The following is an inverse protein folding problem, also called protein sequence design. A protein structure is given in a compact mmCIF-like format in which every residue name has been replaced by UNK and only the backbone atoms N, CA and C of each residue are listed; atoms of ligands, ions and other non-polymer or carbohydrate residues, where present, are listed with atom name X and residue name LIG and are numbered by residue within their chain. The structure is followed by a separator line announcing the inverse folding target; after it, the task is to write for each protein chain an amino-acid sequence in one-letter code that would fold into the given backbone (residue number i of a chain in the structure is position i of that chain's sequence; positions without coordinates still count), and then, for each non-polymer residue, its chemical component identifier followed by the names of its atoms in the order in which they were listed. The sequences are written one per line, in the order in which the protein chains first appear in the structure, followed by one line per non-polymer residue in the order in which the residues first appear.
data_IF_084051091277
#
_entry.id   IF_084051091277
#
_cell.length_a   1.000
_cell.length_b   1.000
_cell.length_c   1.000
_cell.angle_alpha   90.00
_cell.angle_beta   90.00
_cell.angle_gamma   90.00
#
_symmetry.space_group_name_H-M   'P 1'
#
loop_
_entity.id
_entity.type
_entity.pdbx_description
1 polymer ?
#
# COMPACT_ATOMS: atom_id res chain seq x y z
N UNK A 1 -18.01 -12.23 25.82
CA UNK A 1 -19.23 -12.53 26.74
C UNK A 1 -19.71 -11.39 26.75
N UNK A 2 -19.42 -10.86 27.83
CA UNK A 2 -20.22 -9.34 27.98
C UNK A 2 -21.10 -8.44 27.05
N UNK A 3 -19.87 -8.27 25.93
CA UNK A 3 -20.91 -7.60 24.90
C UNK A 3 -21.72 -7.95 24.37
N UNK A 4 -22.36 -9.06 24.50
CA UNK A 4 -23.41 -10.12 23.47
C UNK A 4 -24.65 -9.48 23.93
N UNK A 5 -24.74 -8.77 24.87
CA UNK A 5 -25.96 -8.57 25.82
C UNK A 5 -26.33 -7.14 24.77
N UNK A 6 -25.67 -6.64 23.68
CA UNK A 6 -26.28 -5.74 22.88
C UNK A 6 -26.19 -6.28 21.87
N UNK A 7 -24.92 -7.00 21.03
CA UNK A 7 -24.27 -7.53 19.75
C UNK A 7 -24.56 -9.17 19.96
N UNK A 8 -25.81 -9.27 19.67
CA UNK A 8 -26.18 -10.93 19.47
C UNK A 8 -27.74 -10.85 20.05
N UNK A 9 -27.79 -10.50 21.61
CA UNK A 9 -28.57 -10.95 22.37
C UNK A 9 -30.16 -10.01 21.98
N UNK A 10 -29.53 -8.58 21.97
CA UNK A 10 -30.53 -7.31 21.81
C UNK A 10 -30.57 -7.25 19.95
N UNK A 11 -29.32 -7.27 19.58
CA UNK A 11 -29.57 -7.49 18.08
C UNK A 11 -29.00 -8.43 17.49
N UNK A 12 -30.01 -9.19 17.33
CA UNK A 12 -29.94 -10.29 16.76
C UNK A 12 -29.72 -10.77 15.15
N UNK A 13 -28.76 -11.15 14.60
CA UNK A 13 -28.78 -11.64 12.91
C UNK A 13 -30.11 -12.10 12.64
N UNK A 14 -30.78 -11.57 11.50
CA UNK A 14 -31.62 -12.03 10.59
C UNK A 14 -31.17 -13.18 10.05
N UNK A 15 -30.39 -13.68 9.37
CA UNK A 15 -29.67 -14.66 8.69
C UNK A 15 -27.89 -14.53 8.98
N UNK A 16 -28.01 -15.87 9.14
CA UNK A 16 -26.37 -16.51 9.97
C UNK A 16 -26.04 -15.52 9.03
N UNK A 17 -25.80 -15.18 7.45
CA UNK A 17 -25.00 -14.49 6.72
C UNK A 17 -24.33 -13.37 7.60
N UNK A 18 -25.12 -12.90 8.07
CA UNK A 18 -24.74 -11.55 9.21
C UNK A 18 -23.91 -12.10 10.48
N UNK A 19 -23.89 -12.69 10.51
CA UNK A 19 -23.12 -13.70 12.46
C UNK A 19 -21.70 -12.62 12.63
N UNK A 20 -21.36 -12.39 11.68
CA UNK A 20 -20.11 -11.34 12.35
C UNK A 20 -20.49 -10.00 12.75
N UNK A 21 -21.81 -9.39 13.03
CA UNK A 21 -22.48 -8.57 13.43
C UNK A 21 -22.29 -8.43 14.79
N UNK A 22 -22.09 -10.33 15.20
CA UNK A 22 -22.03 -10.05 16.79
C UNK A 22 -21.14 -11.01 17.00
N UNK A 23 -19.97 -11.17 16.05
CA UNK A 23 -18.89 -12.10 16.70
C UNK A 23 -17.52 -10.87 16.51
N UNK A 24 -17.68 -9.87 15.23
CA UNK A 24 -17.11 -8.66 15.14
C UNK A 24 -16.87 -7.86 16.35
N UNK A 25 -18.23 -7.61 16.64
CA UNK A 25 -18.49 -6.32 17.37
C UNK A 25 -17.73 -6.74 18.93
N UNK A 26 -18.58 -8.24 19.29
CA UNK A 26 -18.34 -8.61 20.74
C UNK A 26 -16.24 -8.88 20.69
N UNK A 27 -15.68 -9.03 19.82
CA UNK A 27 -14.59 -9.22 19.58
C UNK A 27 -13.65 -7.73 19.77
N UNK A 28 -14.28 -6.67 18.62
CA UNK A 28 -13.43 -5.40 18.82
C UNK A 28 -14.16 -4.45 20.06
N UNK A 29 -14.74 -5.07 21.18
CA UNK A 29 -15.29 -4.70 22.34
C UNK A 29 -14.19 -4.82 23.02
N UNK A 30 -13.54 -5.84 23.50
CA UNK A 30 -12.45 -6.60 23.81
C UNK A 30 -11.71 -5.44 23.68
N UNK A 31 -11.02 -5.20 22.52
CA UNK A 31 -9.99 -4.17 22.12
C UNK A 31 -10.63 -2.98 22.84
N UNK A 32 -11.36 -2.50 22.94
CA UNK A 32 -11.66 -1.19 23.36
C UNK A 32 -11.89 -1.32 25.01
N UNK A 33 -12.17 -2.50 25.70
CA UNK A 33 -11.80 -2.70 27.31
C UNK A 33 -10.52 -2.49 27.20
N UNK A 34 -9.92 -3.06 26.82
CA UNK A 34 -8.37 -2.81 27.02
C UNK A 34 -7.37 -1.17 26.91
N UNK A 35 -8.21 -0.64 25.73
CA UNK A 35 -7.06 0.77 26.10
C UNK A 35 -8.27 1.32 26.60
N UNK A 36 -9.54 1.26 27.53
CA UNK A 36 -9.76 2.24 28.20
C UNK A 36 -9.45 1.97 30.08
N UNK A 37 -9.15 0.26 29.69
CA UNK A 37 -8.71 0.40 31.39
C UNK A 37 -7.08 0.39 31.37
N UNK A 38 -6.66 0.02 30.67
CA UNK A 38 -5.23 -0.23 30.51
C UNK A 38 -4.48 0.98 29.41
N UNK A 39 -4.79 1.02 27.94
CA UNK A 39 -4.01 2.38 27.33
C UNK A 39 -4.43 2.39 26.01
N UNK A 40 -4.24 3.04 25.16
CA UNK A 40 -4.21 3.45 23.70
C UNK A 40 -2.89 1.96 22.96
N UNK A 41 -1.99 1.86 23.98
CA UNK A 41 -1.08 0.93 23.21
C UNK A 41 -1.79 -0.34 22.90
N UNK A 42 -2.29 -0.78 24.44
CA UNK A 42 -2.43 -2.31 24.99
C UNK A 42 -3.61 -2.48 23.89
N UNK A 43 -4.41 -1.37 23.43
CA UNK A 43 -5.81 -1.53 22.24
C UNK A 43 -5.13 -2.13 21.04
N UNK A 44 -3.87 -1.37 20.59
CA UNK A 44 -2.98 -1.43 19.21
C UNK A 44 -2.43 -3.30 19.13
N UNK A 45 -2.11 -3.57 20.55
CA UNK A 45 -1.57 -4.79 21.04
C UNK A 45 -2.34 -5.35 20.81
N UNK A 46 -3.74 -5.83 21.44
CA UNK A 46 -5.21 -6.79 21.09
C UNK A 46 -5.34 -7.27 19.62
N UNK A 47 -5.47 -5.62 18.72
CA UNK A 47 -5.77 -5.91 17.94
C UNK A 47 -4.75 -6.61 16.56
N UNK A 48 -2.93 -6.06 16.80
CA UNK A 48 -2.18 -7.14 15.95
C UNK A 48 -2.17 -7.84 16.55
N UNK A 49 -2.31 -8.71 18.10
CA UNK A 49 -2.28 -10.02 18.14
C UNK A 49 -3.82 -10.99 17.42
N UNK A 50 -4.49 -10.20 17.01
CA UNK A 50 -5.75 -11.21 16.37
C UNK A 50 -5.57 -10.91 15.00
N UNK A 51 -4.53 -10.37 14.78
CA UNK A 51 -4.28 -10.13 13.13
C UNK A 51 -3.42 -10.96 12.41
N UNK A 52 -4.46 -11.99 11.69
CA UNK A 52 -3.70 -13.41 11.32
C UNK A 52 -4.17 -13.54 10.06
N UNK A 53 -3.72 -12.80 9.02
CA UNK A 53 -4.11 -13.21 7.32
C UNK A 53 -4.25 -14.41 6.62
N UNK A 54 -3.26 -14.87 7.25
CA UNK A 54 -3.01 -16.41 5.90
C UNK A 54 -4.16 -17.24 6.95
N UNK A 55 -4.81 -16.99 8.28
CA UNK A 55 -5.97 -17.68 8.48
C UNK A 55 -7.29 -17.35 8.21
N UNK A 56 -7.19 -15.95 8.20
CA UNK A 56 -8.76 -15.56 8.00
C UNK A 56 -8.75 -15.82 6.12
N UNK A 57 -7.87 -15.53 5.50
CA UNK A 57 -7.89 -15.79 3.76
C UNK A 57 -8.12 -17.36 3.67
N UNK A 58 -7.89 -17.99 4.29
CA UNK A 58 -8.35 -19.49 4.32
C UNK A 58 -9.61 -19.69 5.02
N UNK A 59 -10.28 -18.92 5.55
CA UNK A 59 -11.48 -19.49 6.33
C UNK A 59 -12.77 -19.07 5.35
N UNK A 60 -12.61 -18.16 4.68
CA UNK A 60 -13.46 -17.77 3.56
C UNK A 60 -13.85 -16.14 3.64
N UNK A 61 -15.13 -16.30 3.55
CA UNK A 61 -15.51 -14.87 3.52
C UNK A 61 -16.20 -14.15 4.92
N UNK A 62 -16.31 -12.88 5.32
CA UNK A 62 -16.30 -12.30 6.65
C UNK A 62 -18.31 -12.27 6.36
N UNK A 63 -19.25 -12.54 5.35
CA UNK A 63 -20.29 -12.17 4.96
C UNK A 63 -20.68 -13.59 4.72
N UNK A 64 -21.69 -14.47 4.80
CA UNK A 64 -22.18 -15.92 4.41
C UNK A 64 -21.33 -16.84 4.41
N UNK A 65 -20.38 -17.05 5.97
CA UNK A 65 -19.48 -17.79 5.94
C UNK A 65 -19.86 -19.14 6.00
N UNK A 66 -19.38 -20.02 5.31
CA UNK A 66 -19.49 -21.58 5.00
C UNK A 66 -18.59 -22.56 5.82
N UNK A 67 -18.63 -22.98 6.59
CA UNK A 67 -20.05 -23.26 7.69
C UNK A 67 -19.79 -21.63 8.31
N UNK A 68 -21.21 -21.55 8.55
CA UNK A 68 -21.73 -20.36 9.37
C UNK A 68 -20.31 -20.14 10.44
N UNK A 69 -19.77 -21.05 10.83
CA UNK A 69 -18.73 -20.80 12.09
C UNK A 69 -16.95 -21.29 11.42
N UNK A 70 -16.70 -19.94 10.57
CA UNK A 70 -15.59 -20.96 9.91
C UNK A 70 -14.13 -21.07 10.80
N UNK A 71 -14.16 -19.85 12.24
CA UNK A 71 -13.16 -19.59 12.62
C UNK A 71 -13.22 -18.25 13.11
N UNK A 72 -12.11 -17.99 13.24
CA UNK A 72 -11.54 -16.44 13.39
C UNK A 72 -11.69 -15.48 12.68
N UNK A 73 -11.99 -15.64 11.51
CA UNK A 73 -12.61 -14.77 10.60
C UNK A 73 -13.86 -13.72 10.27
N UNK A 74 -14.64 -14.13 10.98
CA UNK A 74 -16.01 -13.23 11.71
C UNK A 74 -16.01 -12.51 12.99
N UNK A 75 -14.70 -13.32 13.88
CA UNK A 75 -14.38 -12.98 15.20
C UNK A 75 -13.32 -11.48 14.61
N UNK A 76 -12.20 -11.90 14.13
CA UNK A 76 -10.68 -11.24 14.23
C UNK A 76 -11.34 -10.31 13.37
N UNK A 77 -11.46 -10.74 11.79
CA UNK A 77 -11.57 -9.96 10.35
C UNK A 77 -12.72 -8.76 10.82
N UNK A 78 -13.66 -9.59 11.01
CA UNK A 78 -14.99 -8.53 11.59
C UNK A 78 -14.44 -7.63 13.03
N UNK A 79 -13.77 -7.64 13.93
CA UNK A 79 -13.34 -6.74 14.72
C UNK A 79 -12.42 -5.70 14.02
N UNK A 80 -11.56 -5.82 13.03
CA UNK A 80 -10.68 -5.46 12.40
C UNK A 80 -11.33 -4.16 11.38
N UNK A 81 -12.55 -4.71 10.56
CA UNK A 81 -13.33 -4.28 9.86
C UNK A 81 -13.92 -2.49 10.79
N UNK A 82 -14.20 -2.97 12.30
CA UNK A 82 -14.74 -2.11 13.32
C UNK A 82 -13.61 -1.09 12.95
N UNK A 83 -12.20 -1.34 13.65
CA UNK A 83 -11.26 -0.79 13.79
C UNK A 83 -10.33 0.21 12.35
N UNK A 84 -10.65 -0.18 11.01
CA UNK A 84 -10.35 0.46 10.06
C UNK A 84 -11.44 1.23 9.87
N UNK A 85 -12.75 1.22 10.12
CA UNK A 85 -14.12 1.81 10.42
C UNK A 85 -13.72 3.37 10.88
N UNK A 86 -13.63 2.69 12.46
CA UNK A 86 -12.41 3.68 13.48
C UNK A 86 -11.43 5.17 12.92
N UNK A 87 -10.48 4.38 11.86
CA UNK A 87 -9.66 4.96 11.83
C UNK A 87 -10.00 5.97 10.24
N UNK A 88 -11.11 5.57 9.82
CA UNK A 88 -11.63 6.13 8.59
C UNK A 88 -12.65 7.01 9.16
N UNK A 89 -13.56 7.23 9.69
CA UNK A 89 -14.70 8.06 10.64
C UNK A 89 -13.94 9.18 11.54
N UNK A 90 -12.40 8.75 12.34
CA UNK A 90 -12.33 9.14 13.84
C UNK A 90 -13.39 9.00 14.90
N UNK A 91 -12.64 9.24 16.17
CA UNK A 91 -13.43 8.80 17.39
C UNK A 91 -14.69 9.41 17.34
N UNK A 92 -14.88 10.54 16.96
CA UNK A 92 -15.94 11.42 17.44
C UNK A 92 -17.47 10.69 16.73
N UNK A 93 -17.32 10.34 15.30
CA UNK A 93 -18.49 9.95 14.73
C UNK A 93 -18.15 8.68 14.68
N UNK A 94 -17.35 7.59 15.38
CA UNK A 94 -16.94 5.98 15.21
C UNK A 94 -18.40 5.90 16.37
N UNK A 95 -17.70 6.18 17.30
CA UNK A 95 -18.13 6.23 18.78
C UNK A 95 -19.99 6.53 18.83
N UNK A 96 -19.88 7.79 18.33
CA UNK A 96 -21.67 8.15 18.28
C UNK A 96 -22.32 7.15 17.27
N UNK A 97 -22.29 6.73 16.18
CA UNK A 97 -22.20 5.35 15.67
C UNK A 97 -22.36 4.23 16.49
N UNK A 98 -21.26 3.78 16.96
CA UNK A 98 -21.63 2.53 17.67
C UNK A 98 -23.16 2.02 19.26
N UNK A 99 -23.07 3.72 19.72
CA UNK A 99 -24.09 4.03 20.75
C UNK A 99 -25.10 4.25 19.39
N UNK A 100 -25.44 4.23 18.71
CA UNK A 100 -26.48 4.63 17.97
C UNK A 100 -26.86 3.67 17.64
N UNK A 101 -25.60 2.86 17.14
CA UNK A 101 -25.72 0.98 16.53
C UNK A 101 -26.50 0.21 17.45
N UNK A 102 -25.69 0.52 19.07
CA UNK A 102 -26.60 -0.61 19.85
C UNK A 102 -27.48 -0.34 20.82
N UNK A 103 -28.28 0.74 20.65
CA UNK A 103 -29.42 1.48 20.95
C UNK A 103 -30.30 2.20 20.61
N UNK A 104 -30.56 2.22 19.10
CA UNK A 104 -31.23 2.58 18.64
C UNK A 104 -32.90 2.05 18.65
N UNK A 105 -34.10 2.71 18.89
CA UNK A 105 -35.20 2.29 19.09
C UNK A 105 -36.01 1.08 18.15
N UNK A 106 -35.66 1.75 16.84
CA UNK A 106 -35.93 0.90 15.42
C UNK A 106 -35.17 -0.60 15.49
N UNK A 107 -34.21 -0.67 16.57
CA UNK A 107 -33.90 -2.02 16.11
C UNK A 107 -33.17 -3.63 17.07
N UNK A 108 -33.47 -2.11 18.80
CA UNK A 108 -33.42 -3.01 19.72
C UNK A 108 -34.35 -4.10 20.06
N UNK A 109 -33.61 -5.57 20.56
CA UNK A 109 -34.69 -6.31 20.88
C UNK A 109 -35.28 -7.16 19.35
N UNK A 110 -34.43 -6.76 18.55
CA UNK A 110 -34.56 -7.40 17.23
C UNK A 110 -33.59 -7.79 15.99
N UNK A 111 -34.09 -8.16 15.29
CA UNK A 111 -33.35 -8.65 14.45
C UNK A 111 -32.45 -7.16 13.34
N UNK A 112 -31.49 -8.17 13.03
CA UNK A 112 -30.82 -6.77 11.99
C UNK A 112 -30.09 -7.54 10.97
N UNK A 113 -29.60 -7.09 9.51
CA UNK A 113 -28.68 -7.36 8.98
C UNK A 113 -27.82 -6.26 8.57
N UNK A 114 -26.41 -6.98 7.66
CA UNK A 114 -25.47 -6.16 7.63
C UNK A 114 -25.63 -4.97 6.85
N UNK A 115 -26.43 -4.93 5.56
CA UNK A 115 -27.03 -3.58 5.46
C UNK A 115 -27.37 -2.38 6.24
N UNK A 116 -28.11 -2.58 7.44
CA UNK A 116 -28.85 -1.50 8.18
C UNK A 116 -27.34 -0.98 8.75
N UNK A 117 -26.28 -1.86 9.52
CA UNK A 117 -25.15 -0.82 10.05
C UNK A 117 -24.58 -0.03 8.84
N UNK A 118 -24.33 -1.06 7.88
CA UNK A 118 -24.03 -0.41 6.55
C UNK A 118 -24.27 1.55 6.06
N UNK A 119 -25.76 1.29 6.55
CA UNK A 119 -26.35 2.70 6.38
C UNK A 119 -26.23 3.82 7.29
N UNK A 120 -26.58 3.22 8.81
CA UNK A 120 -26.22 4.03 9.61
C UNK A 120 -24.94 4.37 9.78
N UNK A 121 -24.22 3.39 9.41
CA UNK A 121 -22.14 4.25 9.44
C UNK A 121 -21.75 5.15 8.35
N UNK A 122 -22.91 4.95 7.17
CA UNK A 122 -22.92 5.88 5.66
C UNK A 122 -23.27 7.38 6.39
N UNK A 123 -24.71 7.42 7.33
CA UNK A 123 -24.75 8.49 7.97
C UNK A 123 -23.84 8.87 8.68
N UNK A 124 -23.31 8.34 9.77
CA UNK A 124 -22.54 9.01 10.62
C UNK A 124 -20.79 9.02 9.92
N UNK A 125 -20.45 9.00 8.72
CA UNK A 125 -19.43 9.11 8.45
C UNK A 125 -19.99 10.22 6.96
N UNK A 126 -21.04 10.57 6.85
CA UNK A 126 -21.34 11.97 5.85
C UNK A 126 -20.82 11.17 4.28
N UNK A 127 -20.26 10.00 4.22
CA UNK A 127 -19.84 9.76 2.65
C UNK A 127 -20.33 7.87 2.88
N UNK A 128 -20.65 7.49 1.41
CA UNK A 128 -21.07 6.86 0.94
C UNK A 128 -20.01 5.52 1.91
N UNK A 129 -20.36 4.34 2.35
CA UNK A 129 -19.15 3.27 2.55
C UNK A 129 -19.56 1.93 2.46
N UNK A 130 -20.02 1.45 1.15
CA UNK A 130 -20.63 0.15 0.49
C UNK A 130 -19.14 -0.41 -0.23
N UNK A 131 -18.67 0.48 -0.97
CA UNK A 131 -17.27 0.06 -1.28
C UNK A 131 -16.29 0.32 -0.06
N UNK A 132 -16.07 0.82 0.57
CA UNK A 132 -15.47 0.09 1.95
C UNK A 132 -15.68 -1.45 2.49
N UNK A 133 -16.94 -1.31 2.50
CA UNK A 133 -17.55 -2.53 3.92
C UNK A 133 -17.52 -3.71 2.66
N UNK A 134 -18.17 -3.87 1.68
CA UNK A 134 -18.37 -5.10 0.95
C UNK A 134 -16.81 -6.23 0.36
N UNK A 135 -16.11 -5.23 -0.03
CA UNK A 135 -14.95 -5.87 -0.28
C UNK A 135 -14.48 -6.59 0.94
N UNK A 136 -14.41 -6.38 1.94
CA UNK A 136 -13.51 -6.74 3.67
C UNK A 136 -15.06 -7.67 4.11
N UNK A 137 -15.71 -7.68 3.19
CA UNK A 137 -16.66 -8.84 3.99
C UNK A 137 -16.80 -9.97 2.80
N UNK A 138 -17.15 -9.39 1.41
CA UNK A 138 -17.17 -10.62 0.80
C UNK A 138 -15.73 -11.50 0.26
N UNK A 139 -14.87 -10.55 0.17
CA UNK A 139 -13.52 -11.22 -0.35
C UNK A 139 -12.88 -12.16 0.38
N UNK A 140 -11.95 -12.59 -0.09
CA UNK A 140 -11.00 -13.17 0.85
C UNK A 140 -9.71 -13.17 0.49
N UNK A 141 -9.64 -12.13 -0.64
CA UNK A 141 -8.45 -11.75 -0.32
C UNK A 141 -8.15 -10.37 0.34
N UNK A 142 -7.14 -9.69 0.86
CA UNK A 142 -6.67 -8.58 1.67
C UNK A 142 -6.63 -7.61 0.24
N UNK A 143 -6.22 -6.56 0.70
CA UNK A 143 -5.56 -4.97 -0.24
C UNK A 143 -4.43 -5.80 -0.45
N UNK A 144 -4.01 -5.48 -2.16
CA UNK A 144 -2.46 -5.35 -2.59
C UNK A 144 -2.03 -3.99 -2.82
N UNK A 145 -1.43 -3.13 -2.01
CA UNK A 145 -1.02 -1.92 -2.23
C UNK A 145 0.57 -1.48 -2.52
N UNK A 146 0.96 -1.04 -3.04
CA UNK A 146 2.08 -0.37 -3.85
C UNK A 146 1.71 1.48 -3.33
N UNK A 147 2.76 1.60 -2.44
CA UNK A 147 3.05 2.50 -2.09
C UNK A 147 4.61 3.31 -2.50
N UNK A 148 4.44 4.13 -3.27
CA UNK A 148 5.76 4.78 -3.96
C UNK A 148 5.99 6.50 -3.51
N UNK A 149 6.78 7.22 -3.41
CA UNK A 149 7.16 8.51 -3.40
C UNK A 149 8.40 8.84 -3.62
N UNK A 150 8.23 10.36 -4.19
CA UNK A 150 9.33 11.26 -4.66
C UNK A 150 9.27 12.32 -4.15
N UNK A 151 10.48 12.65 -3.40
CA UNK A 151 10.62 13.90 -2.83
C UNK A 151 11.52 14.89 -3.86
N UNK A 152 10.69 16.09 -4.51
CA UNK A 152 11.26 16.68 -5.85
C UNK A 152 12.51 17.92 -5.64
N UNK A 153 13.28 17.78 -6.64
CA UNK A 153 14.27 18.56 -6.54
C UNK A 153 14.58 19.68 -5.84
N UNK A 154 15.26 19.98 -4.93
CA UNK A 154 14.84 21.21 -4.05
C UNK A 154 15.04 20.48 -2.40
N UNK A 155 15.09 19.58 -2.29
CA UNK A 155 15.65 18.43 -0.97
C UNK A 155 16.45 18.37 0.22
N UNK A 156 16.13 19.90 0.82
CA UNK A 156 16.70 19.84 2.05
C UNK A 156 16.63 21.18 2.54
N UNK A 157 15.34 22.23 2.24
CA UNK A 157 14.93 23.19 2.38
C UNK A 157 13.79 23.62 2.70
N UNK A 158 13.33 24.53 2.47
CA UNK A 158 12.27 25.38 2.47
C UNK A 158 11.23 25.03 1.53
N UNK A 159 10.01 24.71 1.22
CA UNK A 159 8.97 24.65 0.22
C UNK A 159 9.82 23.19 -0.83
N UNK A 160 9.30 21.99 0.23
CA UNK A 160 9.89 20.64 -0.18
C UNK A 160 8.56 20.09 -0.65
N UNK A 161 8.77 19.64 -2.23
CA UNK A 161 7.89 19.24 -2.81
C UNK A 161 7.52 17.37 -2.53
N UNK A 162 6.89 16.90 -2.03
CA UNK A 162 6.52 15.47 -1.82
C UNK A 162 5.64 14.76 -2.97
N UNK A 163 5.70 14.31 -3.87
CA UNK A 163 4.69 13.17 -4.34
C UNK A 163 4.61 11.88 -4.03
N UNK A 164 3.36 11.56 -3.67
CA UNK A 164 3.26 10.14 -3.24
C UNK A 164 1.90 9.35 -4.24
N UNK A 165 2.08 8.56 -4.70
CA UNK A 165 1.24 7.28 -5.55
C UNK A 165 1.42 5.96 -4.73
N UNK A 166 -0.28 5.61 -4.40
CA UNK A 166 -0.45 4.81 -3.78
C UNK A 166 -1.45 3.50 -5.44
N UNK A 167 -1.14 2.31 -5.31
CA UNK A 167 -1.63 1.75 -6.43
C UNK A 167 -2.30 0.23 -5.67
N UNK A 168 -3.67 -0.13 -5.94
CA UNK A 168 -4.33 -1.35 -5.93
C UNK A 168 -3.91 -2.24 -7.25
N UNK A 169 -3.18 -3.56 -6.83
CA UNK A 169 -3.63 -4.29 -7.97
C UNK A 169 -4.09 -4.97 -7.98
N UNK A 170 -4.98 -5.94 -6.90
CA UNK A 170 -5.94 -6.21 -7.21
C UNK A 170 -7.66 -6.02 -7.46
N UNK A 171 -8.28 -7.02 -7.74
CA UNK A 171 -9.79 -6.83 -8.23
C UNK A 171 -10.90 -7.63 -7.38
N UNK A 172 -11.48 -6.87 -6.98
CA UNK A 172 -12.45 -5.39 -6.56
C UNK A 172 -11.40 -4.57 -5.84
N UNK A 173 -11.24 -3.51 -6.60
CA UNK A 173 -10.55 -2.72 -5.51
C UNK A 173 -11.45 -2.52 -4.20
N UNK A 174 -10.83 -1.94 -3.30
CA UNK A 174 -11.05 -1.75 -2.07
C UNK A 174 -11.15 0.07 -1.74
N UNK A 175 -12.36 0.46 -1.00
CA UNK A 175 -12.21 1.61 -1.07
C UNK A 175 -11.51 2.14 0.63
N UNK A 176 -10.27 2.65 0.68
CA UNK A 176 -9.50 2.54 1.78
C UNK A 176 -9.29 4.64 1.81
N UNK A 177 -8.73 5.34 2.80
CA UNK A 177 -8.20 6.00 3.46
C UNK A 177 -7.28 5.91 4.28
N UNK A 178 -6.17 6.17 3.67
CA UNK A 178 -4.57 5.65 4.69
C UNK A 178 -4.03 6.86 5.45
N UNK A 179 -3.69 6.48 6.36
CA UNK A 179 -2.94 7.71 6.73
C UNK A 179 -1.36 7.69 6.65
N UNK A 180 -0.93 8.87 6.39
CA UNK A 180 -0.07 9.20 5.57
C UNK A 180 1.03 10.13 6.44
N UNK A 181 2.07 9.40 7.45
CA UNK A 181 2.67 10.26 8.24
C UNK A 181 3.96 10.59 7.73
N UNK A 182 4.29 11.97 7.65
CA UNK A 182 5.10 12.76 7.09
C UNK A 182 6.16 13.39 8.12
N UNK A 183 7.06 12.99 8.51
CA UNK A 183 8.21 13.68 9.41
C UNK A 183 8.98 14.74 8.42
N UNK A 184 8.54 16.14 9.07
CA UNK A 184 10.04 16.93 8.77
C UNK A 184 11.21 17.39 9.80
N UNK A 185 12.20 18.28 9.02
CA UNK A 185 12.52 18.54 10.23
C UNK A 185 12.59 19.27 11.12
N UNK A 186 11.45 20.28 11.30
CA UNK A 186 10.02 21.28 12.32
C UNK A 186 9.31 20.50 12.86
N UNK A 187 8.72 19.31 12.14
CA UNK A 187 7.48 18.31 12.90
C UNK A 187 7.07 17.23 12.10
N UNK A 188 6.13 16.58 12.87
CA UNK A 188 5.32 15.40 11.92
C UNK A 188 3.88 16.14 11.84
N UNK A 189 3.66 15.56 10.61
CA UNK A 189 2.58 15.60 10.04
C UNK A 189 1.56 14.24 9.09
N UNK A 190 0.07 14.11 9.55
CA UNK A 190 -0.70 12.96 8.96
C UNK A 190 -1.74 13.48 8.15
N UNK A 191 -1.42 13.09 7.14
CA UNK A 191 -2.56 13.24 5.96
C UNK A 191 -3.11 12.15 5.96
N UNK A 192 -4.51 12.63 4.61
CA UNK A 192 -5.43 11.17 4.94
C UNK A 192 -5.65 11.18 2.71
N UNK A 193 -4.81 9.98 2.61
CA UNK A 193 -4.58 9.24 1.16
C UNK A 193 -5.77 8.74 0.84
N UNK A 194 -6.77 9.09 0.26
CA UNK A 194 -8.10 8.21 -0.69
C UNK A 194 -7.16 7.58 -1.67
N UNK A 195 -7.48 5.76 -1.50
CA UNK A 195 -7.71 5.24 -2.67
C UNK A 195 -8.94 4.25 -2.88
N UNK A 196 -9.68 4.46 -3.39
CA UNK A 196 -10.93 3.84 -4.28
C UNK A 196 -11.35 3.63 -5.34
N UNK A 197 -9.71 3.37 -6.44
CA UNK A 197 -9.84 3.30 -7.60
C UNK A 197 -8.35 2.47 -7.20
N UNK A 198 -7.67 2.04 -8.92
CA UNK A 198 -6.63 1.25 -9.21
C UNK A 198 -5.18 2.15 -8.37
N UNK A 199 -5.38 2.98 -8.73
CA UNK A 199 -4.36 4.37 -8.49
C UNK A 199 -4.85 5.56 -7.68
N UNK A 200 -4.13 6.49 -7.04
CA UNK A 200 -4.09 7.54 -6.43
C UNK A 200 -2.45 8.25 -6.62
N UNK A 201 -2.32 9.35 -6.91
CA UNK A 201 -1.40 10.23 -7.11
C UNK A 201 -1.41 11.33 -6.06
N UNK A 202 -0.98 11.92 -5.04
CA UNK A 202 -0.88 13.46 -4.65
C UNK A 202 0.06 14.02 -4.84
N UNK A 203 0.38 15.53 -4.90
CA UNK A 203 1.42 16.40 -4.46
C UNK A 203 1.14 16.92 -3.48
N UNK A 204 2.09 17.02 -2.56
CA UNK A 204 1.68 17.50 -1.44
C UNK A 204 3.42 18.65 -1.22
N UNK A 205 3.05 19.77 -0.46
CA UNK A 205 4.05 20.92 -0.26
C UNK A 205 4.45 20.59 1.27
N UNK A 206 5.95 21.24 1.79
CA UNK A 206 5.95 20.99 3.43
C UNK A 206 6.90 22.16 3.37
N UNK A 207 7.18 23.06 4.28
CA UNK A 207 7.65 24.35 4.50
C UNK A 207 9.13 23.76 4.90
N UNK A 208 9.57 22.39 5.02
CA UNK A 208 10.56 22.21 5.24
C UNK A 208 10.98 20.83 5.48
N UNK A 209 12.18 20.68 5.35
CA UNK A 209 13.42 19.40 4.56
C UNK A 209 12.36 18.05 5.07
N UNK A 210 11.51 16.93 4.21
CA UNK A 210 11.02 15.54 4.75
C UNK A 210 11.97 15.00 4.81
N UNK A 211 12.08 14.30 5.74
CA UNK A 211 13.08 13.12 6.52
C UNK A 211 12.43 11.45 6.43
N UNK A 212 10.81 11.49 6.71
CA UNK A 212 10.38 10.27 6.59
C UNK A 212 9.05 10.65 5.88
N UNK A 213 8.61 9.27 5.36
CA UNK A 213 7.50 9.36 4.99
C UNK A 213 7.04 7.80 5.07
N UNK A 214 5.85 7.29 6.32
CA UNK A 214 5.66 6.49 6.28
C UNK A 214 3.59 6.08 6.00
N UNK A 215 3.28 4.91 5.53
CA UNK A 215 1.67 4.94 5.41
C UNK A 215 1.28 4.05 6.20
N UNK A 216 0.14 4.17 7.31
CA UNK A 216 -0.18 3.47 7.60
C UNK A 216 0.52 3.40 8.86
N UNK A 217 1.26 3.92 9.64
CA UNK A 217 2.50 2.97 10.14
C UNK A 217 1.95 2.36 12.01
N UNK A 218 0.60 3.04 12.40
CA UNK A 218 -0.16 2.77 13.43
C UNK A 218 -1.14 1.43 13.23
N UNK A 219 -1.12 0.81 11.44
CA UNK A 219 -2.23 0.32 11.19
C UNK A 219 -3.56 0.13 11.45
N UNK A 220 -4.05 1.53 11.20
CA UNK A 220 -5.67 2.18 11.02
C UNK A 220 -6.20 1.07 9.72
N UNK A 221 -5.29 0.69 8.76
CA UNK A 221 -6.21 -0.10 7.45
C UNK A 221 -5.87 -1.28 7.65
N UNK A 222 -6.67 -2.50 7.09
CA UNK A 222 -6.43 -3.76 6.58
C UNK A 222 -5.98 -3.67 5.26
N UNK A 223 -4.47 -4.07 5.42
CA UNK A 223 -3.92 -4.02 3.50
C UNK A 223 -2.64 -4.45 3.82
N UNK A 224 -1.61 -5.07 2.59
CA UNK A 224 -0.57 -5.75 2.17
C UNK A 224 0.30 -4.81 1.24
N UNK A 225 1.42 -4.60 1.98
CA UNK A 225 2.22 -3.75 0.97
C UNK A 225 2.58 -4.73 -0.13
N UNK A 226 2.31 -4.34 -1.36
CA UNK A 226 2.45 -5.41 -2.83
C UNK A 226 4.02 -4.20 -3.15
N UNK A 227 4.58 -4.97 -2.23
CA UNK A 227 6.50 -4.98 -3.12
C UNK A 227 5.94 -5.71 -4.33
N UNK A 228 6.57 -5.10 -5.44
CA UNK A 228 6.22 -6.01 -6.62
C UNK A 228 8.03 -6.15 -6.39
N UNK A 229 8.40 -7.81 -5.99
CA UNK A 229 8.93 -8.00 -4.98
C UNK A 229 10.47 -7.38 -5.64
N UNK A 230 11.08 -6.58 -5.06
CA UNK A 230 12.36 -5.90 -4.30
C UNK A 230 12.91 -5.77 -6.10
N UNK A 231 12.64 -3.89 -6.41
CA UNK A 231 13.26 -3.04 -7.42
C UNK A 231 14.06 -4.24 -8.16
N UNK A 232 13.79 -5.28 -9.16
CA UNK A 232 14.16 -5.80 -9.87
C UNK A 232 15.75 -5.51 -9.97
N UNK A 233 17.08 -6.38 -9.61
CA UNK A 233 18.05 -5.90 -9.84
C UNK A 233 18.65 -5.74 -11.72
N UNK A 234 19.07 -5.03 -11.73
CA UNK A 234 18.92 -4.63 -13.10
C UNK A 234 18.76 -3.68 -14.46
N UNK A 235 19.20 -3.67 -15.25
CA UNK A 235 18.91 -2.25 -16.45
C UNK A 235 17.53 -2.19 -16.44
N UNK A 236 16.84 -0.91 -15.80
CA UNK A 236 15.85 -0.43 -15.64
C UNK A 236 15.33 0.61 -16.99
N UNK A 237 16.43 1.48 -17.16
CA UNK A 237 15.60 2.46 -18.15
C UNK A 237 17.08 2.75 -19.23
N UNK A 238 16.97 2.73 -20.53
CA UNK A 238 17.52 3.52 -21.44
C UNK A 238 17.26 4.77 -21.99
N UNK A 239 17.86 5.66 -21.51
CA UNK A 239 17.25 7.20 -22.25
C UNK A 239 18.53 7.94 -22.89
N UNK A 240 18.02 9.26 -23.34
CA UNK A 240 16.94 9.17 -24.17
C UNK A 240 17.20 7.94 -25.11
N UNK A 241 16.12 7.89 -25.69
CA UNK A 241 15.60 6.75 -26.24
C UNK A 241 14.39 6.92 -27.34
N UNK A 242 14.55 7.24 -28.47
CA UNK A 242 16.15 7.27 -29.44
C UNK A 242 17.08 8.16 -29.11
N UNK A 243 18.16 8.03 -29.13
CA UNK A 243 19.36 9.10 -28.46
C UNK A 243 19.28 9.87 -29.86
N UNK A 244 19.33 11.28 -29.62
CA UNK A 244 20.08 12.25 -30.88
C UNK A 244 20.90 13.11 -30.14
N UNK A 245 21.22 13.42 -28.79
CA UNK A 245 21.72 14.04 -27.90
C UNK A 245 23.53 14.17 -27.85
N UNK A 246 23.67 12.68 -28.31
CA UNK A 246 25.18 12.00 -28.01
C UNK A 246 25.80 11.61 -27.44
N UNK A 247 24.80 11.47 -26.02
CA UNK A 247 24.91 10.45 -25.41
C UNK A 247 23.79 9.95 -24.72
N UNK A 248 23.42 8.72 -23.79
CA UNK A 248 22.78 7.60 -23.48
C UNK A 248 22.59 7.47 -22.03
N UNK A 249 21.97 7.19 -21.59
CA UNK A 249 22.17 7.43 -20.09
C UNK A 249 21.45 5.49 -19.91
N UNK A 250 22.58 4.52 -19.08
CA UNK A 250 21.57 3.69 -18.52
C UNK A 250 21.41 3.61 -16.63
N UNK A 251 19.52 3.48 -16.93
CA UNK A 251 19.47 3.92 -15.10
C UNK A 251 18.99 1.74 -14.92
N UNK A 252 19.87 1.57 -13.77
CA UNK A 252 19.97 0.28 -12.68
C UNK A 252 19.43 0.34 -11.44
N UNK A 253 19.20 -1.07 -11.79
CA UNK A 253 19.10 -1.14 -9.73
C UNK A 253 20.14 -2.15 -9.42
N UNK A 254 19.81 -2.16 -7.83
CA UNK A 254 21.09 -2.76 -7.86
C UNK A 254 20.40 -3.46 -6.10
N UNK A 255 20.34 -4.15 -5.52
CA UNK A 255 20.05 -5.00 -4.46
C UNK A 255 20.84 -5.03 -3.36
N UNK A 256 22.10 -4.75 -3.79
CA UNK A 256 23.37 -5.03 -2.89
C UNK A 256 24.37 -4.31 -3.69
N UNK A 257 25.86 -4.28 -2.98
CA UNK A 257 26.51 -3.67 -3.54
C UNK A 257 27.29 -4.98 -4.81
N UNK A 258 27.65 -4.67 -6.01
CA UNK A 258 27.56 -5.52 -6.81
C UNK A 258 28.81 -5.00 -7.83
N UNK A 259 29.45 -6.16 -8.12
CA UNK A 259 29.92 -5.07 -9.56
C UNK A 259 29.24 -5.28 -10.98
N UNK A 260 29.72 -4.52 -11.43
CA UNK A 260 28.84 -3.75 -12.75
C UNK A 260 29.85 -3.69 -13.74
N UNK A 261 29.50 -4.06 -15.16
CA UNK A 261 29.87 -4.16 -16.04
C UNK A 261 28.56 -3.75 -17.42
N UNK A 262 29.40 -2.56 -18.28
CA UNK A 262 28.28 -1.56 -18.92
C UNK A 262 29.22 -2.32 -20.82
N UNK A 263 28.23 -3.10 -21.15
CA UNK A 263 28.39 -3.29 -22.81
C UNK A 263 27.22 -2.57 -23.67
N UNK A 264 27.80 -2.45 -25.16
CA UNK A 264 27.17 -2.16 -26.40
C UNK A 264 27.29 -2.60 -27.28
N UNK A 265 26.53 -3.18 -28.22
CA UNK A 265 26.71 -4.32 -29.29
C UNK A 265 25.60 -3.74 -30.29
N UNK A 266 26.38 -3.47 -31.44
CA UNK A 266 25.37 -3.50 -32.69
C UNK A 266 24.19 -4.38 -33.05
N UNK A 267 23.63 -4.46 -34.32
CA UNK A 267 22.76 -4.82 -34.46
C UNK A 267 23.60 -6.28 -35.42
N UNK A 268 24.69 -6.51 -35.70
CA UNK A 268 25.49 -7.41 -35.63
C UNK A 268 26.08 -8.20 -34.48
N UNK A 269 25.62 -8.08 -33.64
CA UNK A 269 25.87 -8.43 -32.02
C UNK A 269 27.43 -8.22 -32.15
N UNK A 270 28.28 -7.33 -33.00
CA UNK A 270 29.74 -6.71 -32.53
C UNK A 270 29.46 -5.80 -31.19
N UNK A 271 30.46 -6.20 -30.48
CA UNK A 271 31.15 -5.21 -28.86
C UNK A 271 31.45 -3.80 -29.40
N UNK A 272 30.64 -2.24 -29.71
CA UNK A 272 31.11 -0.99 -30.28
C UNK A 272 31.44 -0.65 -28.40
N UNK A 273 31.51 -1.17 -27.44
CA UNK A 273 31.62 -0.52 -26.59
C UNK A 273 31.79 -1.05 -25.33
N UNK A 274 32.61 -0.96 -24.70
CA UNK A 274 32.67 -1.86 -23.15
C UNK A 274 33.06 -1.31 -21.97
N UNK A 275 32.77 -1.03 -20.90
CA UNK A 275 33.43 -0.42 -19.50
C UNK A 275 33.07 -1.25 -18.08
N UNK A 276 34.23 -1.70 -17.35
CA UNK A 276 34.03 -1.92 -16.47
C UNK A 276 33.96 -1.37 -14.71
N UNK A 277 32.61 -0.58 -14.27
CA UNK A 277 32.64 0.13 -13.61
C UNK A 277 32.97 -0.55 -11.40
N UNK A 278 33.34 -1.38 -11.56
CA UNK A 278 33.75 -2.35 -10.14
C UNK A 278 32.94 -2.34 -9.53
N UNK A 279 32.81 -2.16 -8.72
CA UNK A 279 31.88 -2.66 -7.20
C UNK A 279 31.23 -0.76 -7.19
N UNK A 280 30.00 -1.27 -7.21
CA UNK A 280 29.26 -0.09 -7.34
C UNK A 280 28.42 -0.29 -6.27
N UNK A 281 27.91 1.23 -5.45
CA UNK A 281 26.87 0.92 -4.02
C UNK A 281 25.19 0.81 -4.57
N UNK A 282 24.15 0.44 -3.98
CA UNK A 282 22.90 0.91 -4.59
C UNK A 282 22.50 2.50 -3.88
N UNK A 283 21.90 2.93 -4.46
CA UNK A 283 21.72 4.39 -4.18
C UNK A 283 19.91 4.61 -4.43
N UNK A 284 19.41 5.25 -3.44
CA UNK A 284 18.26 5.49 -3.68
C UNK A 284 17.56 6.42 -4.54
N UNK A 285 16.65 5.94 -5.47
CA UNK A 285 16.32 6.46 -6.72
C UNK A 285 17.16 5.78 -8.43
N UNK A 286 18.19 4.76 -7.93
CA UNK A 286 18.57 3.95 -8.78
C UNK A 286 19.79 4.59 -9.42
N UNK A 287 20.98 3.56 -10.00
CA UNK A 287 22.41 3.99 -10.40
C UNK A 287 22.18 4.59 -11.70
N UNK A 288 22.59 5.41 -12.18
CA UNK A 288 22.70 5.52 -13.29
C UNK A 288 24.25 5.89 -14.25
N UNK A 289 24.85 5.44 -15.68
CA UNK A 289 25.85 5.63 -16.12
C UNK A 289 25.64 6.17 -17.51
N UNK A 290 26.45 6.86 -17.94
CA UNK A 290 25.97 8.11 -18.89
C UNK A 290 27.43 7.22 -19.81
N UNK A 291 27.01 7.11 -21.34
CA UNK A 291 27.65 6.68 -22.49
C UNK A 291 27.74 7.58 -23.51
N UNK A 292 28.73 8.20 -24.19
CA UNK A 292 29.13 9.44 -24.90
C UNK A 292 28.53 8.90 -26.27
N UNK A 293 28.00 8.26 -26.53
CA UNK A 293 27.87 7.46 -28.08
C UNK A 293 28.88 7.14 -28.79
N UNK A 294 30.12 7.27 -28.25
CA UNK A 294 31.58 6.56 -28.99
C UNK A 294 32.34 5.30 -28.69
N UNK A 295 32.78 4.23 -29.72
CA UNK A 295 33.82 3.37 -29.58
C UNK A 295 34.63 3.70 -28.49
N UNK A 296 35.13 2.32 -28.37
CA UNK A 296 36.14 2.35 -27.18
C UNK A 296 37.51 2.95 -27.38
N UNK A 297 37.86 3.03 -29.26
CA UNK A 297 38.91 3.96 -29.68
C UNK A 297 38.39 5.40 -29.82
N UNK A 298 37.46 5.55 -28.87
CA UNK A 298 36.71 7.15 -29.10
C UNK A 298 36.43 7.96 -31.09
N UNK A 299 35.92 6.82 -31.43
CA UNK A 299 35.20 6.90 -32.90
C UNK A 299 33.55 7.22 -32.64
N UNK A 300 33.10 7.96 -33.13
CA UNK A 300 31.29 7.83 -32.86
C UNK A 300 30.84 6.91 -33.74
N UNK A 301 29.86 6.20 -32.81
CA UNK A 301 28.89 5.00 -33.64
C UNK A 301 28.15 5.74 -34.88
N UNK A 302 27.49 4.86 -35.63
CA UNK A 302 26.45 5.36 -36.91
C UNK A 302 24.87 5.25 -35.95
N UNK A 303 24.13 6.16 -36.90
CA UNK A 303 23.06 5.97 -36.35
C UNK A 303 22.08 4.33 -36.70
N UNK A 304 21.80 4.05 -35.65
CA UNK A 304 21.40 2.48 -35.83
C UNK A 304 20.66 1.94 -34.75
N UNK A 305 20.25 0.41 -34.37
CA UNK A 305 19.83 -0.36 -33.07
C UNK A 305 20.85 -0.48 -32.78
N UNK A 306 20.61 -0.77 -31.51
CA UNK A 306 22.14 -1.06 -30.21
C UNK A 306 21.06 -2.01 -29.00
N UNK A 307 22.14 -3.16 -28.49
CA UNK A 307 21.87 -3.49 -27.48
C UNK A 307 22.67 -3.14 -26.46
N UNK A 308 22.32 -2.44 -25.27
CA UNK A 308 23.16 -2.23 -23.99
C UNK A 308 22.40 -3.87 -22.99
N UNK A 309 24.07 -4.19 -22.83
CA UNK A 309 24.20 -5.49 -21.53
C UNK A 309 24.90 -4.64 -20.62
N UNK A 310 24.19 -4.76 -19.46
CA UNK A 310 24.85 -4.79 -18.40
C UNK A 310 25.01 -5.62 -17.22
N UNK A 311 25.96 -6.53 -16.99
CA UNK A 311 26.48 -7.41 -16.37
C UNK A 311 26.64 -6.98 -14.52
N UNK A 312 25.95 -7.20 -13.94
CA UNK A 312 25.58 -7.08 -12.48
C UNK A 312 25.89 -8.68 -11.57
N UNK A 313 27.12 -8.73 -10.64
CA UNK A 313 26.86 -9.77 -10.14
C UNK A 313 26.88 -11.00 -10.76
N UNK A 314 27.08 -11.17 -11.77
CA UNK A 314 27.81 -12.27 -12.97
C UNK A 314 26.05 -12.59 -13.27
N UNK A 315 25.42 -11.72 -13.20
CA UNK A 315 23.81 -12.01 -14.13
C UNK A 315 24.25 -10.76 -15.34
N UNK A 316 22.96 -10.89 -16.70
CA UNK A 316 23.56 -9.99 -17.45
C UNK A 316 21.65 -9.97 -17.65
N UNK A 317 21.38 -8.31 -18.45
CA UNK A 317 20.52 -7.91 -18.27
C UNK A 317 20.76 -7.00 -19.80
N UNK A 318 19.88 -7.26 -20.72
CA UNK A 318 19.39 -6.79 -21.84
C UNK A 318 18.70 -5.96 -22.74
N UNK A 319 18.80 -4.78 -22.98
CA UNK A 319 17.22 -4.13 -23.57
C UNK A 319 18.11 -3.22 -25.27
N UNK A 320 17.09 -3.03 -25.89
CA UNK A 320 17.13 -2.73 -27.31
C UNK A 320 17.04 -0.89 -27.25
N UNK A 321 17.92 -0.40 -28.04
CA UNK A 321 17.81 1.31 -27.79
C UNK A 321 17.93 1.94 -29.08
N UNK A 322 17.78 3.01 -29.87
CA UNK A 322 18.10 3.63 -31.14
C UNK A 322 19.21 4.71 -31.08
N UNK A 323 20.48 4.78 -31.74
CA UNK A 323 20.80 6.16 -32.01
C UNK A 323 20.47 6.54 -33.20
N UNK A 324 20.04 8.00 -32.99
CA UNK A 324 19.86 8.66 -34.33
C UNK A 324 20.55 10.11 -34.24
N UNK A 325 20.98 10.50 -35.43
CA UNK A 325 21.50 11.87 -35.54
C UNK A 325 20.64 12.62 -36.22
#
# INVERSE_FOLDING_TARGET
ELAHQWFGDSLTPDIWADIWLNEGFATYSEALWFEHTIDQNAYFTYLANHRNEEEWTSQGSVYDPVPVFPGRVIYDKGAWILHALRGRMGDGPFFGFVEDWATGTDRRDGTVVTQDLIDLATSWAGEPLDGFFWPYLDETILPQISFDYEIGPGNAGEDTKLTVTLRQIQIPHFDNVFPLVVTTTTGTTTERIPLNTSSYTVDLEYPSAVTRVELDPEKWVIWNEFSSGAAPQGLTRIYPNPSAGGYVVFGYELTQPARVEVRVMDSMGRQVYHHDLGTVQPVSGGNEYGWNVRTVGGARVPSGIYWAALEIGGQRYVSKFSVVR
#
